data_IF_233762986071
#
_entry.id   IF_233762986071
#
_cell.length_a   1.000
_cell.length_b   1.000
_cell.length_c   1.000
_cell.angle_alpha   90.00
_cell.angle_beta   90.00
_cell.angle_gamma   90.00
#
_symmetry.space_group_name_H-M   'P 1'
#
loop_
_entity.id
_entity.type
_entity.pdbx_description
1 polymer ?
#
# COMPACT_ATOMS: atom_id res chain seq x y z
N UNK A 1 -16.77 -1.90 20.44
CA UNK A 1 -15.73 -0.64 21.49
C UNK A 1 -15.17 -1.60 22.29
N UNK A 2 -15.69 -3.00 22.35
CA UNK A 2 -15.01 -3.59 23.26
C UNK A 2 -14.11 -5.01 22.38
N UNK A 3 -14.40 -5.02 21.74
CA UNK A 3 -14.06 -6.59 20.42
C UNK A 3 -12.80 -5.62 19.93
N UNK A 4 -11.41 -6.28 19.85
CA UNK A 4 -10.07 -5.90 19.47
C UNK A 4 -10.58 -6.09 17.52
N UNK A 5 -9.95 -5.42 16.84
CA UNK A 5 -9.83 -5.53 15.62
C UNK A 5 -8.54 -5.72 14.50
N UNK A 6 -8.37 -6.69 14.51
CA UNK A 6 -7.26 -6.98 13.71
C UNK A 6 -7.29 -7.15 12.32
N UNK A 7 -6.03 -5.98 11.47
CA UNK A 7 -5.97 -5.79 9.89
C UNK A 7 -4.61 -6.12 9.76
N UNK A 8 -4.43 -5.85 8.57
CA UNK A 8 -3.40 -6.00 7.50
C UNK A 8 -3.26 -4.32 6.79
N UNK A 9 -2.55 -3.59 7.35
CA UNK A 9 -2.78 -2.32 6.42
C UNK A 9 -3.96 -1.14 6.69
N UNK A 10 -4.31 -1.49 8.04
CA UNK A 10 -5.65 -1.17 8.72
C UNK A 10 -6.29 0.23 8.53
N UNK A 11 -4.64 1.13 8.46
CA UNK A 11 -5.12 2.88 7.81
C UNK A 11 -6.15 2.84 6.37
N UNK A 12 -6.40 1.91 5.24
CA UNK A 12 -7.18 1.80 4.50
C UNK A 12 -8.22 1.20 4.83
N UNK A 13 -8.76 0.19 5.54
CA UNK A 13 -9.71 -0.05 6.18
C UNK A 13 -10.68 1.13 7.13
N UNK A 14 -9.83 1.86 7.63
CA UNK A 14 -9.98 2.94 8.75
C UNK A 14 -10.56 4.45 7.18
N UNK A 15 -9.67 4.52 6.29
CA UNK A 15 -10.16 5.50 5.49
C UNK A 15 -11.58 5.11 4.95
N UNK A 16 -11.82 3.73 4.14
CA UNK A 16 -13.09 3.99 3.31
C UNK A 16 -13.91 3.83 4.92
N UNK A 17 -14.18 3.35 5.62
CA UNK A 17 -14.95 3.05 6.95
C UNK A 17 -15.62 4.62 7.05
N UNK A 18 -14.57 5.39 7.50
CA UNK A 18 -14.90 6.35 7.79
C UNK A 18 -15.68 7.36 6.46
N UNK A 19 -15.30 6.96 5.55
CA UNK A 19 -15.77 7.44 4.49
C UNK A 19 -17.59 7.02 3.83
N UNK A 20 -17.22 5.71 4.23
CA UNK A 20 -18.92 5.02 3.95
C UNK A 20 -19.88 5.87 4.86
N UNK A 21 -19.65 5.94 6.35
CA UNK A 21 -20.10 6.03 7.12
C UNK A 21 -19.94 6.23 8.41
N UNK A 22 -18.53 7.38 8.51
CA UNK A 22 -18.14 7.95 9.42
C UNK A 22 -17.92 6.98 11.03
N UNK A 23 -17.41 5.30 10.37
CA UNK A 23 -17.40 4.81 10.68
C UNK A 23 -15.58 4.67 11.74
N UNK A 24 -15.54 4.64 12.73
CA UNK A 24 -14.47 4.58 13.76
C UNK A 24 -13.42 3.31 14.39
N UNK A 25 -12.96 2.35 13.61
CA UNK A 25 -11.81 1.43 13.98
C UNK A 25 -11.28 1.79 15.07
N UNK A 26 -11.48 1.05 16.41
CA UNK A 26 -10.83 1.05 17.60
C UNK A 26 -11.35 0.12 18.93
N UNK A 27 -10.85 -0.37 19.62
CA UNK A 27 -9.41 -0.90 19.52
C UNK A 27 -8.83 -1.59 18.60
N UNK A 28 -7.87 -1.23 17.99
CA UNK A 28 -7.11 -2.15 16.33
C UNK A 28 -5.78 -2.82 16.85
N UNK A 29 -5.55 -3.71 15.72
CA UNK A 29 -4.06 -4.19 15.92
C UNK A 29 -3.87 -4.38 14.40
N UNK A 30 -2.43 -3.99 14.40
CA UNK A 30 -2.39 -4.31 12.20
C UNK A 30 -1.15 -4.79 11.96
N UNK A 31 -1.34 -5.71 11.62
CA UNK A 31 0.17 -7.30 11.24
C UNK A 31 1.10 -6.73 10.49
N UNK A 32 0.58 -5.80 9.42
CA UNK A 32 1.86 -5.13 8.51
C UNK A 32 2.50 -4.15 9.44
N UNK A 33 2.33 -3.59 10.71
CA UNK A 33 2.80 -2.47 11.72
C UNK A 33 3.80 -3.35 13.20
N UNK A 34 2.56 -4.63 13.01
CA UNK A 34 3.71 -5.33 13.91
C UNK A 34 5.37 -6.06 13.25
N UNK A 35 4.60 -6.43 11.88
CA UNK A 35 6.26 -7.40 11.05
C UNK A 35 7.01 -5.99 10.78
N UNK A 36 6.53 -4.65 10.66
CA UNK A 36 7.32 -3.71 10.57
C UNK A 36 8.14 -3.48 11.88
N UNK A 37 7.83 -3.54 12.81
CA UNK A 37 8.55 -3.15 14.19
C UNK A 37 9.78 -4.11 14.52
N UNK A 38 9.47 -5.35 14.32
CA UNK A 38 9.76 -6.41 14.55
C UNK A 38 11.54 -6.50 13.44
N UNK A 39 10.92 -6.23 12.19
CA UNK A 39 11.52 -6.76 10.89
C UNK A 39 11.94 -5.43 9.97
N UNK A 40 12.09 -3.87 10.61
CA UNK A 40 12.20 -3.08 9.71
C UNK A 40 13.30 -2.96 8.89
N UNK A 41 13.90 -2.92 7.34
CA UNK A 41 14.72 -2.98 6.82
C UNK A 41 14.95 -4.14 6.18
N UNK A 42 14.11 -5.38 6.56
CA UNK A 42 14.42 -6.76 5.95
C UNK A 42 13.82 -6.53 4.26
N UNK A 43 14.30 -7.35 3.05
CA UNK A 43 14.07 -7.72 1.75
C UNK A 43 12.60 -7.87 1.50
N UNK A 44 12.13 -8.51 2.96
CA UNK A 44 11.28 -9.50 2.18
C UNK A 44 10.01 -9.08 1.91
N UNK A 45 9.82 -7.61 2.67
CA UNK A 45 8.85 -6.78 2.39
C UNK A 45 7.51 -7.04 3.96
N UNK A 46 6.69 -5.91 4.28
CA UNK A 46 5.46 -6.59 5.23
C UNK A 46 3.87 -6.11 4.21
N UNK A 47 3.89 -6.79 3.21
CA UNK A 47 2.74 -6.99 2.49
C UNK A 47 2.34 -8.76 3.04
N UNK A 48 0.87 -9.21 2.91
CA UNK A 48 0.29 -9.93 3.78
C UNK A 48 0.83 -11.71 2.71
N UNK A 49 0.91 -11.16 1.69
CA UNK A 49 1.50 -12.50 0.80
C UNK A 49 2.84 -12.81 1.28
N UNK A 50 3.80 -11.68 1.40
CA UNK A 50 5.29 -11.88 1.92
C UNK A 50 5.15 -12.73 3.43
N UNK A 51 4.12 -12.32 4.06
CA UNK A 51 4.41 -12.52 5.71
C UNK A 51 4.06 -13.72 5.60
N UNK A 52 2.83 -14.36 5.08
CA UNK A 52 2.05 -15.39 5.01
C UNK A 52 2.73 -16.44 4.23
N UNK A 53 3.40 -16.56 3.65
CA UNK A 53 4.93 -17.07 3.03
C UNK A 53 5.70 -17.13 3.79
N UNK A 54 6.29 -16.16 4.79
CA UNK A 54 7.58 -16.35 5.29
C UNK A 54 7.27 -17.08 6.46
N UNK A 55 5.95 -16.75 7.04
CA UNK A 55 5.84 -17.15 8.53
C UNK A 55 4.66 -18.35 8.78
N UNK A 56 3.68 -18.10 7.82
CA UNK A 56 2.74 -19.50 7.96
C UNK A 56 2.80 -20.25 6.96
N UNK A 57 4.00 -20.13 5.72
CA UNK A 57 3.99 -21.14 4.95
C UNK A 57 3.13 -21.48 3.81
N UNK A 58 2.39 -20.48 4.06
CA UNK A 58 0.76 -20.19 2.88
C UNK A 58 1.03 -19.45 1.86
N UNK A 59 0.69 -19.93 0.50
CA UNK A 59 0.25 -18.85 -0.43
C UNK A 59 -0.60 -18.29 -0.75
N UNK A 60 -0.86 -16.96 -0.53
CA UNK A 60 -3.09 -16.24 -0.52
C UNK A 60 -3.09 -16.86 -1.98
N UNK A 61 -4.26 -16.68 -2.33
CA UNK A 61 -4.64 -16.02 -3.76
C UNK A 61 -4.58 -14.31 -3.78
N UNK A 62 -3.82 -14.35 -4.69
CA UNK A 62 -3.47 -12.87 -4.99
C UNK A 62 -4.51 -12.28 -5.78
N UNK A 63 -4.23 -10.79 -5.70
CA UNK A 63 -5.73 -9.78 -5.93
C UNK A 63 -5.56 -9.88 -7.81
N UNK A 64 -4.70 -10.40 -7.91
CA UNK A 64 -4.49 -10.17 -9.57
C UNK A 64 -4.99 -11.26 -10.17
N UNK A 65 -4.99 -12.71 -9.64
CA UNK A 65 -5.71 -14.26 -9.68
C UNK A 65 -6.75 -14.05 -10.00
N UNK A 66 -7.77 -12.96 -9.21
CA UNK A 66 -9.13 -12.55 -9.39
C UNK A 66 -9.68 -11.84 -10.14
N UNK A 67 -9.07 -10.73 -10.17
CA UNK A 67 -9.04 -9.49 -11.29
C UNK A 67 -8.34 -9.63 -12.30
N UNK A 68 -7.37 -10.40 -12.86
CA UNK A 68 -6.95 -10.06 -14.05
C UNK A 68 -5.34 -9.04 -13.78
N UNK A 69 -5.19 -8.86 -14.86
CA UNK A 69 -4.02 -8.04 -15.29
C UNK A 69 -3.50 -7.03 -16.43
N UNK A 70 -3.37 -5.76 -16.15
CA UNK A 70 -3.34 -4.79 -17.49
C UNK A 70 -4.59 -4.35 -18.07
N UNK A 71 -4.85 -4.44 -19.15
CA UNK A 71 -5.86 -3.92 -19.85
C UNK A 71 -7.13 -4.52 -19.71
N UNK A 72 -6.69 -5.89 -18.99
CA UNK A 72 -7.82 -6.49 -19.09
C UNK A 72 -8.64 -6.79 -17.44
N UNK A 73 -8.13 -6.07 -16.60
CA UNK A 73 -8.35 -5.97 -15.25
C UNK A 73 -9.40 -5.41 -14.90
N UNK A 74 -10.16 -6.49 -14.29
CA UNK A 74 -11.63 -5.52 -13.79
C UNK A 74 -11.43 -5.25 -12.58
N UNK A 75 -12.46 -4.69 -11.97
CA UNK A 75 -12.50 -4.22 -10.37
C UNK A 75 -13.60 -5.25 -9.69
N UNK A 76 -13.09 -5.26 -8.38
CA UNK A 76 -14.00 -6.41 -7.51
C UNK A 76 -14.74 -6.45 -7.58
N UNK A 77 -15.76 -5.48 -7.69
CA UNK A 77 -16.99 -5.50 -7.66
C UNK A 77 -17.84 -6.28 -9.05
N UNK A 78 -16.88 -6.86 -9.90
CA UNK A 78 -17.03 -7.72 -11.33
C UNK A 78 -17.12 -8.95 -10.69
N UNK A 79 -15.86 -8.98 -9.56
CA UNK A 79 -15.51 -10.59 -9.71
C UNK A 79 -16.61 -11.64 -9.37
N UNK A 80 -16.72 -13.11 -9.53
CA UNK A 80 -17.72 -13.86 -8.99
C UNK A 80 -17.63 -13.77 -7.66
N UNK A 81 -19.01 -14.19 -7.04
CA UNK A 81 -19.24 -13.58 -5.11
C UNK A 81 -18.57 -14.80 -4.75
N UNK A 82 -18.37 -16.31 -5.15
CA UNK A 82 -18.31 -17.39 -4.59
C UNK A 82 -16.49 -17.19 -4.57
N UNK A 83 -15.98 -16.61 -5.74
CA UNK A 83 -14.45 -16.25 -5.75
C UNK A 83 -14.14 -15.58 -4.78
N UNK A 84 -15.10 -14.08 -4.80
CA UNK A 84 -14.49 -12.98 -3.48
C UNK A 84 -14.90 -13.82 -2.35
N UNK A 85 -15.77 -14.28 -1.88
CA UNK A 85 -16.14 -15.04 -0.67
C UNK A 85 -14.65 -15.88 -0.52
N UNK A 86 -14.10 -16.28 -1.08
CA UNK A 86 -12.88 -17.97 -0.39
C UNK A 86 -11.84 -16.88 -0.66
N UNK A 87 -11.54 -15.35 -0.98
CA UNK A 87 -10.32 -14.59 -1.18
C UNK A 87 -10.83 -13.50 -0.25
N UNK A 88 -11.72 -13.33 0.27
CA UNK A 88 -12.05 -12.75 1.65
C UNK A 88 -12.06 -13.11 2.78
N UNK A 89 -12.26 -14.54 2.92
CA UNK A 89 -12.69 -15.33 3.84
C UNK A 89 -11.20 -15.78 4.43
N UNK A 90 -9.72 -16.14 3.26
CA UNK A 90 -8.95 -16.46 3.28
C UNK A 90 -7.80 -15.30 4.00
N UNK A 91 -8.47 -13.96 3.07
CA UNK A 91 -7.43 -12.78 4.07
C UNK A 91 -7.69 -12.59 5.38
N UNK A 92 -9.30 -13.04 5.85
CA UNK A 92 -9.40 -12.63 7.20
C UNK A 92 -8.45 -13.73 8.40
N UNK A 93 -8.44 -14.89 7.93
CA UNK A 93 -7.81 -16.03 8.28
C UNK A 93 -6.45 -15.47 8.03
N UNK A 94 -5.37 -15.33 7.32
CA UNK A 94 -4.33 -15.46 7.37
C UNK A 94 -4.20 -13.86 8.04
N UNK A 95 -4.66 -12.62 8.16
CA UNK A 95 -4.44 -11.86 9.28
C UNK A 95 -4.65 -12.13 10.43
N UNK A 96 -5.43 -12.92 11.02
CA UNK A 96 -5.85 -13.40 12.36
C UNK A 96 -4.32 -14.43 12.89
N UNK A 97 -4.13 -15.05 12.05
CA UNK A 97 -2.95 -16.39 11.88
C UNK A 97 -1.24 -15.82 11.65
N UNK A 98 -1.29 -14.52 11.34
CA UNK A 98 -0.14 -13.58 11.31
C UNK A 98 -0.12 -12.90 12.61
N UNK A 99 -1.75 -12.14 12.92
CA UNK A 99 -1.36 -12.05 14.42
C UNK A 99 -1.06 -12.43 15.29
N UNK A 100 -1.55 -13.72 15.13
CA UNK A 100 -1.30 -14.48 16.76
C UNK A 100 0.35 -14.82 16.77
N UNK A 101 0.64 -14.98 15.51
CA UNK A 101 2.29 -15.20 15.65
C UNK A 101 3.25 -13.96 15.78
N UNK A 102 3.03 -12.88 15.01
CA UNK A 102 3.77 -11.78 15.32
C UNK A 102 3.37 -10.87 16.69
N UNK A 103 2.33 -11.94 17.37
CA UNK A 103 2.65 -11.10 18.98
C UNK A 103 3.21 -11.58 20.04
N UNK A 104 3.56 -12.92 19.43
CA UNK A 104 3.93 -13.60 20.76
C UNK A 104 5.96 -13.13 20.03
N UNK A 105 6.03 -12.80 18.63
CA UNK A 105 7.54 -12.48 18.56
C UNK A 105 7.50 -10.64 19.09
N UNK A 106 6.83 -10.07 19.48
CA UNK A 106 6.84 -8.98 19.86
C UNK A 106 7.28 -8.74 21.39
N UNK A 107 6.36 -9.58 21.87
CA UNK A 107 7.02 -9.90 23.49
C UNK A 107 8.19 -10.81 23.35
N UNK A 108 8.90 -11.14 22.81
CA UNK A 108 9.93 -12.29 22.75
C UNK A 108 11.03 -11.68 22.79
N UNK A 109 10.80 -10.69 21.83
CA UNK A 109 12.17 -9.47 20.72
C UNK A 109 11.78 -8.50 21.46
N UNK A 110 11.31 -8.47 22.76
CA UNK A 110 11.13 -7.08 23.91
C UNK A 110 10.64 -5.62 22.51
N UNK A 111 10.07 -5.72 21.23
CA UNK A 111 9.49 -4.51 21.01
C UNK A 111 7.76 -4.40 21.25
N UNK A 112 7.32 -4.85 22.14
CA UNK A 112 5.72 -4.67 22.09
C UNK A 112 5.86 -3.17 22.46
N UNK A 113 7.20 -2.63 22.99
CA UNK A 113 6.95 -1.11 23.42
C UNK A 113 6.78 0.00 22.13
N UNK A 114 7.59 -0.44 21.39
CA UNK A 114 7.75 0.00 20.35
C UNK A 114 7.01 0.07 19.13
N UNK A 115 5.66 -1.03 19.26
CA UNK A 115 4.62 -1.38 18.81
C UNK A 115 3.79 -0.49 18.93
N UNK A 116 3.56 -0.71 20.55
CA UNK A 116 2.00 0.44 21.24
C UNK A 116 2.05 1.71 21.22
N UNK A 117 3.46 2.29 21.24
CA UNK A 117 3.82 3.45 21.93
C UNK A 117 3.95 4.47 20.69
N UNK A 118 4.46 3.46 19.46
CA UNK A 118 5.05 4.71 18.04
C UNK A 118 4.39 3.93 17.00
N UNK A 119 4.23 2.63 16.45
CA UNK A 119 3.69 2.31 15.56
C UNK A 119 2.08 1.88 15.67
N UNK A 120 1.42 1.62 16.70
CA UNK A 120 0.16 1.27 16.46
C UNK A 120 -0.70 2.16 16.19
N UNK A 121 -0.68 3.79 16.85
CA UNK A 121 -1.27 5.20 17.28
C UNK A 121 -0.88 5.79 15.86
N UNK A 122 -0.10 5.83 14.56
CA UNK A 122 0.45 6.10 13.57
C UNK A 122 -0.67 5.93 12.64
N UNK A 123 -1.54 4.65 12.26
CA UNK A 123 -2.74 4.30 11.58
C UNK A 123 -3.60 5.79 11.35
N UNK A 124 -3.76 6.06 12.94
CA UNK A 124 -4.76 6.72 13.09
C UNK A 124 -4.55 8.25 12.98
N UNK A 125 -2.96 8.49 13.32
CA UNK A 125 -2.71 9.88 12.90
C UNK A 125 -2.58 10.41 11.53
N UNK A 126 -2.29 8.95 10.52
CA UNK A 126 -2.18 9.61 9.12
C UNK A 126 -3.07 9.28 8.59
N UNK A 127 -4.28 8.59 8.53
CA UNK A 127 -5.46 8.87 8.16
C UNK A 127 -6.00 10.12 8.63
N UNK A 128 -5.86 10.88 9.54
CA UNK A 128 -6.46 12.19 9.74
C UNK A 128 -5.77 13.14 9.12
N UNK A 129 -4.59 13.26 8.90
CA UNK A 129 -3.77 13.99 8.25
C UNK A 129 -3.85 14.00 6.39
N UNK A 130 -3.92 12.51 5.78
CA UNK A 130 -4.88 11.99 4.60
C UNK A 130 -6.29 12.85 4.50
N UNK A 131 -7.01 12.97 5.28
CA UNK A 131 -8.22 13.51 5.25
C UNK A 131 -8.38 14.99 5.13
N UNK A 132 -7.70 15.43 6.02
CA UNK A 132 -7.76 16.98 6.00
C UNK A 132 -7.11 17.82 4.43
N UNK A 133 -5.67 16.41 3.92
CA UNK A 133 -5.63 17.04 2.90
C UNK A 133 -3.96 17.78 2.91
N UNK A 134 -3.56 18.68 1.86
CA UNK A 134 -2.82 19.30 1.17
C UNK A 134 -3.12 20.10 0.70
N UNK A 135 -2.70 21.54 0.33
CA UNK A 135 -3.73 22.79 -0.18
C UNK A 135 -2.25 22.76 -1.14
N UNK A 136 -2.54 22.55 -3.25
CA UNK A 136 -1.83 22.50 -4.06
C UNK A 136 -1.74 24.00 -4.84
N UNK A 137 -0.74 24.92 -4.79
CA UNK A 137 -1.08 25.53 -5.64
C UNK A 137 -0.95 25.19 -7.40
N UNK A 138 -1.96 24.84 -8.01
CA UNK A 138 -2.19 24.45 -9.38
C UNK A 138 -1.47 25.42 -10.61
N UNK A 139 -1.84 26.52 -10.22
CA UNK A 139 -1.50 27.71 -11.20
C UNK A 139 0.42 27.85 -11.16
N UNK A 140 1.21 27.50 -9.70
CA UNK A 140 2.43 27.31 -9.73
C UNK A 140 2.92 26.46 -10.74
N UNK A 141 1.94 25.38 -9.81
CA UNK A 141 2.48 24.51 -11.09
C UNK A 141 2.24 24.25 -12.55
N UNK A 142 1.17 24.80 -12.75
CA UNK A 142 0.76 25.22 -14.27
C UNK A 142 1.64 25.74 -14.71
N UNK A 143 2.33 27.01 -14.38
CA UNK A 143 3.37 27.94 -14.62
C UNK A 143 4.90 26.74 -14.64
N UNK A 144 5.18 26.21 -13.71
CA UNK A 144 6.31 25.19 -13.46
C UNK A 144 6.45 24.05 -14.47
N UNK A 145 5.10 23.93 -15.21
CA UNK A 145 5.11 23.08 -16.23
C UNK A 145 5.56 23.54 -17.55
N UNK A 146 5.05 24.76 -18.19
CA UNK A 146 5.24 25.44 -18.92
C UNK A 146 6.81 25.70 -19.05
N UNK A 147 7.43 26.11 -18.00
CA UNK A 147 8.79 26.17 -17.92
C UNK A 147 9.84 24.99 -18.14
N UNK A 148 9.25 24.30 -17.78
CA UNK A 148 10.16 22.32 -18.22
C UNK A 148 9.96 22.18 -19.45
N UNK A 149 8.71 22.57 -20.23
CA UNK A 149 8.40 22.00 -21.83
C UNK A 149 9.25 23.34 -22.47
N UNK A 150 9.40 24.57 -22.31
CA UNK A 150 10.01 25.79 -23.14
C UNK A 150 11.62 25.23 -22.72
N UNK A 151 12.01 24.97 -21.94
CA UNK A 151 13.33 24.41 -21.61
C UNK A 151 13.61 22.71 -22.07
N UNK A 152 12.92 21.67 -21.99
CA UNK A 152 13.03 20.53 -22.42
C UNK A 152 13.17 20.46 -24.42
N UNK A 153 12.10 20.93 -25.08
CA UNK A 153 12.11 21.05 -26.76
C UNK A 153 13.58 21.54 -27.24
N UNK A 154 14.10 22.64 -26.84
CA UNK A 154 15.42 23.29 -27.52
C UNK A 154 16.15 22.11 -27.11
N UNK A 155 16.50 21.10 -25.91
CA UNK A 155 17.45 20.03 -25.81
C UNK A 155 16.85 18.55 -26.12
N UNK A 156 15.62 18.54 -26.38
CA UNK A 156 15.08 17.71 -27.69
C UNK A 156 15.75 17.75 -29.06
N UNK A 157 15.47 18.89 -29.28
CA UNK A 157 15.56 19.00 -31.14
C UNK A 157 17.68 19.15 -30.92
N UNK A 158 18.13 19.31 -29.76
CA UNK A 158 19.84 19.53 -30.24
C UNK A 158 20.00 18.12 -30.00
N UNK A 159 19.27 16.94 -29.42
CA UNK A 159 19.62 15.66 -29.20
C UNK A 159 19.71 14.63 -30.54
N UNK A 160 17.97 15.37 -31.35
CA UNK A 160 18.03 14.69 -32.71
C UNK A 160 19.26 15.17 -33.11
N UNK A 161 19.59 16.28 -33.84
CA UNK A 161 20.57 16.82 -34.32
C UNK A 161 22.05 15.98 -33.97
N UNK A 162 22.40 15.62 -32.80
CA UNK A 162 23.68 14.67 -32.48
C UNK A 162 23.44 13.52 -32.82
N UNK A 163 22.31 13.08 -32.55
CA UNK A 163 21.87 11.50 -33.27
C UNK A 163 21.48 11.67 -34.27
N UNK A 164 21.13 12.01 -35.28
CA UNK A 164 21.14 12.20 -37.10
C UNK A 164 20.01 11.94 -37.23
N UNK A 165 19.03 11.22 -36.13
CA UNK A 165 17.62 11.07 -36.40
C UNK A 165 16.60 11.05 -34.80
N UNK A 166 14.96 11.11 -34.86
CA UNK A 166 14.03 11.38 -34.25
C UNK A 166 14.14 9.71 -33.40
N UNK A 167 14.16 9.80 -32.43
CA UNK A 167 13.84 8.73 -31.61
C UNK A 167 13.12 9.01 -30.04
N UNK A 168 12.69 8.33 -29.48
CA UNK A 168 12.10 8.53 -28.12
C UNK A 168 12.87 8.19 -27.21
N UNK A 169 13.84 9.29 -26.65
CA UNK A 169 14.20 9.58 -25.83
C UNK A 169 13.94 9.16 -24.17
N UNK A 170 12.46 8.97 -24.31
CA UNK A 170 11.77 8.29 -22.53
C UNK A 170 12.03 7.04 -22.70
N UNK A 171 12.54 6.18 -23.51
CA UNK A 171 12.83 4.65 -23.71
C UNK A 171 14.11 4.56 -23.46
N UNK A 172 13.65 3.72 -22.09
CA UNK A 172 15.46 3.02 -21.51
C UNK A 172 16.13 2.15 -22.52
N UNK A 173 15.32 1.72 -23.38
CA UNK A 173 15.67 0.68 -24.15
C UNK A 173 15.90 0.78 -25.77
N UNK A 174 16.10 1.97 -26.25
CA UNK A 174 16.66 2.50 -27.16
C UNK A 174 17.38 3.50 -27.03
N UNK A 175 17.97 3.80 -25.93
CA UNK A 175 19.36 4.28 -25.58
C UNK A 175 20.42 3.37 -25.14
#
# INVERSE_FOLDING_TARGET
PSIIKIGQNIKYDMTILFNAGNINIYPYHDTMLMSFALDAGKRSGHGMDSLSKTHLNITPISYSEITGKGKDQITFDYVDLDTALDYAAQDADITLRLYNFLKDRLVKEKMTSLYETIERPLPHVIANMERNGVGIDSGYLKNLSDIFISKMEPIQINIFKLAGEEFNISSPCLL
#
